data_IF_677896068314
#
_entry.id   IF_677896068314
#
_cell.length_a   1.000
_cell.length_b   1.000
_cell.length_c   1.000
_cell.angle_alpha   90.00
_cell.angle_beta   90.00
_cell.angle_gamma   90.00
#
_symmetry.space_group_name_H-M   'P 1'
#
loop_
_entity.id
_entity.type
_entity.pdbx_description
1 polymer ?
#
# COMPACT_ATOMS: atom_id res chain seq x y z
N UNK A 1 2.20 8.08 -13.70
CA UNK A 1 2.37 8.52 -12.40
C UNK A 1 1.18 8.63 -11.90
N UNK A 2 0.66 7.84 -10.36
CA UNK A 2 0.09 8.48 -9.55
C UNK A 2 0.18 9.83 -9.18
N UNK A 3 -0.81 10.97 -8.82
CA UNK A 3 -1.06 12.00 -8.07
C UNK A 3 0.04 11.93 -6.94
N UNK A 4 -0.40 10.88 -6.32
CA UNK A 4 0.39 10.65 -4.57
C UNK A 4 1.72 10.41 -5.27
N UNK A 5 2.38 9.58 -6.03
CA UNK A 5 4.14 9.92 -6.63
C UNK A 5 4.62 11.35 -6.74
N UNK A 6 3.53 11.69 -7.30
CA UNK A 6 3.98 13.35 -7.21
C UNK A 6 4.49 14.15 -6.04
N UNK A 7 3.12 13.56 -5.12
CA UNK A 7 3.33 14.31 -3.64
C UNK A 7 4.62 13.50 -2.69
N UNK A 8 4.37 12.22 -3.29
CA UNK A 8 5.76 11.62 -2.62
C UNK A 8 7.13 12.54 -2.92
N UNK A 9 7.67 12.43 -4.18
CA UNK A 9 8.60 12.87 -5.06
C UNK A 9 8.43 14.28 -4.66
N UNK A 10 7.55 15.35 -4.43
CA UNK A 10 7.78 16.55 -3.54
C UNK A 10 8.43 16.92 -2.10
N UNK A 11 7.74 15.64 -1.44
CA UNK A 11 8.46 15.64 0.16
C UNK A 11 9.39 15.41 0.03
N UNK A 12 9.96 14.23 -0.62
CA UNK A 12 11.57 14.04 -0.90
C UNK A 12 12.59 15.35 -0.86
N UNK A 13 12.44 16.12 -2.00
CA UNK A 13 12.92 17.33 -2.94
C UNK A 13 12.73 18.62 -1.50
N UNK A 14 11.43 18.51 -0.75
CA UNK A 14 11.62 19.44 0.02
C UNK A 14 12.52 19.28 1.36
N UNK A 15 12.62 17.73 1.51
CA UNK A 15 13.61 17.48 3.18
C UNK A 15 14.54 17.77 2.44
N UNK A 16 14.77 17.44 1.29
CA UNK A 16 16.45 18.25 0.80
C UNK A 16 16.70 19.00 0.81
N UNK A 17 15.78 20.09 0.41
CA UNK A 17 16.07 21.36 0.13
C UNK A 17 16.31 21.79 1.61
N UNK A 18 16.05 21.70 2.42
CA UNK A 18 15.40 22.35 3.82
C UNK A 18 16.54 21.68 4.77
N UNK A 19 16.97 20.35 4.04
CA UNK A 19 18.34 20.50 4.97
C UNK A 19 19.84 20.62 4.82
N UNK A 20 19.60 20.75 3.26
CA UNK A 20 20.85 22.11 2.76
C UNK A 20 20.87 23.02 3.08
N UNK A 21 19.66 24.21 2.99
CA UNK A 21 19.63 25.12 3.69
C UNK A 21 19.95 25.53 5.03
N UNK A 22 19.86 23.99 6.12
CA UNK A 22 20.04 24.38 7.52
C UNK A 22 21.59 23.96 7.73
N UNK A 23 22.20 23.27 6.72
CA UNK A 23 23.74 22.90 6.65
C UNK A 23 24.22 24.03 6.14
N UNK A 24 23.72 24.91 5.19
CA UNK A 24 24.67 26.21 4.68
C UNK A 24 24.37 27.20 5.63
N UNK A 25 23.22 27.38 6.65
CA UNK A 25 22.73 28.29 7.93
C UNK A 25 24.11 27.82 9.31
N UNK A 26 24.25 26.40 8.93
CA UNK A 26 24.64 26.32 10.22
C UNK A 26 26.38 26.12 10.18
N UNK A 27 27.02 25.89 8.49
CA UNK A 27 28.37 26.52 8.51
C UNK A 27 28.86 28.20 8.62
N UNK A 28 28.03 28.89 8.01
CA UNK A 28 27.98 30.26 8.37
C UNK A 28 27.94 30.52 10.18
N UNK A 29 27.28 30.17 10.48
CA UNK A 29 27.38 29.86 12.13
C UNK A 29 28.65 29.54 12.95
N UNK A 30 29.55 28.16 12.22
CA UNK A 30 30.50 27.92 12.40
C UNK A 30 30.54 26.29 13.39
N UNK A 31 28.90 26.01 13.30
CA UNK A 31 28.28 24.76 14.19
C UNK A 31 28.86 23.25 13.10
N UNK A 32 30.20 23.54 13.15
CA UNK A 32 30.25 22.23 11.90
C UNK A 32 29.71 20.60 12.34
N UNK A 33 29.26 20.31 13.94
CA UNK A 33 28.73 19.48 14.36
C UNK A 33 27.25 19.27 14.27
N UNK A 34 26.77 20.37 14.07
CA UNK A 34 25.47 20.01 13.50
C UNK A 34 24.82 19.81 11.96
N UNK A 35 25.88 20.54 11.47
CA UNK A 35 26.06 20.23 9.85
C UNK A 35 25.80 18.71 9.63
N UNK A 36 27.10 18.04 10.00
CA UNK A 36 26.57 16.58 10.11
C UNK A 36 25.54 15.77 10.52
N UNK A 37 25.14 15.85 11.30
CA UNK A 37 24.02 15.75 12.32
C UNK A 37 22.82 16.02 11.18
N UNK A 38 22.19 16.95 10.98
CA UNK A 38 21.07 17.50 10.14
C UNK A 38 21.35 16.35 8.75
N UNK A 39 22.77 16.63 7.87
CA UNK A 39 23.00 15.65 6.59
C UNK A 39 22.53 14.15 7.34
N UNK A 40 23.00 13.48 7.92
CA UNK A 40 22.70 12.21 8.53
C UNK A 40 21.18 11.56 8.80
N UNK A 41 20.90 12.83 9.24
CA UNK A 41 19.31 12.46 9.83
C UNK A 41 18.33 12.84 7.97
N UNK A 42 18.87 13.06 7.79
CA UNK A 42 18.03 14.02 6.06
C UNK A 42 18.15 12.88 5.48
N UNK A 43 19.55 12.23 4.89
CA UNK A 43 19.26 10.86 4.40
C UNK A 43 18.34 9.62 4.89
N UNK A 44 18.61 9.47 6.63
CA UNK A 44 17.62 8.70 6.99
C UNK A 44 16.92 8.88 6.37
N UNK A 45 15.83 10.00 6.45
CA UNK A 45 14.58 10.24 6.26
C UNK A 45 14.28 9.54 5.13
N UNK A 46 14.88 10.01 4.05
CA UNK A 46 14.44 9.78 2.96
C UNK A 46 14.46 8.64 2.11
N UNK A 47 15.66 7.83 2.81
CA UNK A 47 15.64 6.28 3.02
C UNK A 47 14.35 5.94 2.94
N UNK A 48 14.14 6.49 4.25
CA UNK A 48 12.92 5.37 5.00
C UNK A 48 11.68 5.50 4.36
N UNK A 49 11.74 6.65 3.56
CA UNK A 49 10.52 7.18 2.85
C UNK A 49 10.56 6.63 1.80
N UNK A 50 11.42 6.50 0.44
CA UNK A 50 11.77 5.42 -0.25
C UNK A 50 11.89 3.65 -0.08
N UNK A 51 12.11 3.24 1.11
CA UNK A 51 11.79 2.39 1.55
C UNK A 51 10.20 2.34 1.53
N UNK A 52 9.25 3.00 2.35
CA UNK A 52 7.85 3.06 2.51
C UNK A 52 7.07 3.07 1.25
N UNK A 53 7.96 3.52 0.21
CA UNK A 53 6.87 3.98 -1.45
C UNK A 53 7.42 2.33 -1.88
N UNK A 54 8.92 2.04 -2.16
CA UNK A 54 8.74 0.80 -2.74
C UNK A 54 8.62 -0.55 -2.50
N UNK A 55 9.06 -0.70 -1.06
CA UNK A 55 8.49 -2.15 -0.35
C UNK A 55 7.31 -2.21 0.16
N UNK A 56 6.40 -1.33 0.62
CA UNK A 56 5.35 -1.23 1.42
C UNK A 56 3.89 -0.81 0.74
N UNK A 57 4.16 -0.62 -1.00
CA UNK A 57 2.95 0.15 -1.45
C UNK A 57 2.83 -0.88 -2.87
N UNK A 58 3.62 -1.30 -3.40
CA UNK A 58 3.42 -2.10 -4.49
C UNK A 58 3.90 -3.32 -4.16
N UNK A 59 2.29 -3.77 -4.90
CA UNK A 59 1.78 -5.53 -4.74
C UNK A 59 1.49 -6.03 -5.97
N UNK A 60 2.03 -7.22 -6.85
CA UNK A 60 1.89 -7.49 -7.69
C UNK A 60 0.34 -7.88 -8.00
N UNK A 61 0.14 -8.30 -9.70
CA UNK A 61 -1.14 -8.79 -9.69
C UNK A 61 -1.22 -9.99 -9.66
N UNK A 62 -2.40 -10.94 -9.47
CA UNK A 62 -2.62 -12.34 -9.56
C UNK A 62 -3.65 -13.07 -9.14
N UNK A 63 -3.54 -14.71 -9.22
CA UNK A 63 -4.66 -15.40 -8.65
C UNK A 63 -4.63 -15.98 -7.54
N UNK A 64 -5.47 -16.04 -6.93
CA UNK A 64 -5.71 -16.62 -5.51
C UNK A 64 -6.68 -17.60 -5.31
N UNK A 65 -6.89 -18.67 -4.52
CA UNK A 65 -7.93 -18.88 -4.00
C UNK A 65 -8.20 -19.43 -2.85
N UNK A 66 -9.55 -19.74 -2.21
CA UNK A 66 -9.33 -19.38 -0.62
C UNK A 66 -11.21 -19.44 -0.61
N UNK A 67 -11.43 -19.36 0.89
CA UNK A 67 -12.56 -19.46 1.05
C UNK A 67 -12.68 -17.94 1.76
N UNK A 68 -14.05 -17.35 1.36
CA UNK A 68 -14.27 -16.06 1.59
C UNK A 68 -15.26 -16.18 3.17
N UNK A 69 -14.67 -15.45 4.22
CA UNK A 69 -14.64 -15.55 5.32
C UNK A 69 -15.83 -14.54 5.84
N UNK A 70 -15.63 -13.05 4.96
CA UNK A 70 -16.49 -11.58 5.33
C UNK A 70 -16.42 -11.20 4.19
N UNK A 71 -17.25 -10.00 3.92
CA UNK A 71 -17.37 -8.68 3.40
C UNK A 71 -17.61 -8.04 4.09
N UNK A 72 -16.64 -6.67 4.64
CA UNK A 72 -16.87 -6.02 5.18
C UNK A 72 -16.31 -4.60 4.93
N UNK A 73 -16.25 -3.35 5.53
CA UNK A 73 -15.13 -2.22 5.54
C UNK A 73 -13.85 -2.28 6.35
N UNK A 74 -13.04 -1.94 5.58
CA UNK A 74 -11.99 -2.50 6.35
C UNK A 74 -11.84 -0.75 7.67
N UNK A 75 -10.61 -0.60 8.08
CA UNK A 75 -10.56 0.54 9.30
C UNK A 75 -11.09 1.60 8.17
N UNK A 76 -10.43 1.84 6.86
CA UNK A 76 -10.60 3.06 5.92
C UNK A 76 -11.61 3.76 5.27
N UNK A 77 -12.76 2.49 5.57
CA UNK A 77 -14.16 2.45 5.24
C UNK A 77 -14.62 1.91 4.08
N UNK A 78 -13.01 1.05 3.32
CA UNK A 78 -13.13 0.67 1.87
C UNK A 78 -13.50 -0.56 2.16
N UNK A 79 -14.43 -0.90 1.24
CA UNK A 79 -15.21 -2.61 1.29
C UNK A 79 -14.06 -3.22 0.80
N UNK A 80 -13.99 -4.56 1.82
CA UNK A 80 -12.90 -5.43 1.39
C UNK A 80 -13.60 -6.78 1.87
N UNK A 81 -12.66 -7.66 0.96
CA UNK A 81 -13.15 -9.49 1.12
C UNK A 81 -12.24 -9.82 1.78
N UNK A 82 -12.51 -10.38 2.77
CA UNK A 82 -11.59 -11.31 3.94
C UNK A 82 -11.64 -12.59 3.04
N UNK A 83 -10.56 -13.23 2.80
CA UNK A 83 -10.11 -14.48 1.95
C UNK A 83 -9.40 -15.66 2.52
N UNK A 84 -9.78 -16.44 3.51
CA UNK A 84 -8.67 -17.84 4.22
C UNK A 84 -8.15 -18.59 3.12
N UNK A 85 -6.62 -18.26 2.62
CA UNK A 85 -5.99 -19.17 2.02
C UNK A 85 -5.56 -20.34 2.48
N UNK A 86 -5.24 -20.43 3.56
CA UNK A 86 -5.16 -21.55 4.64
C UNK A 86 -5.34 -21.31 6.07
N UNK A 87 -5.26 -22.97 7.01
CA UNK A 87 -4.92 -22.46 8.27
C UNK A 87 -4.87 -21.39 8.86
N UNK A 88 -3.90 -20.64 8.76
CA UNK A 88 -2.89 -19.31 9.76
C UNK A 88 -3.19 -18.30 9.05
N UNK A 89 -3.86 -18.52 7.53
CA UNK A 89 -3.50 -17.05 6.62
C UNK A 89 -4.75 -16.35 6.14
N UNK A 90 -5.34 -14.98 6.31
CA UNK A 90 -6.26 -14.71 6.20
C UNK A 90 -5.78 -13.36 4.97
N UNK A 91 -6.62 -13.50 3.57
CA UNK A 91 -5.83 -11.79 3.40
C UNK A 91 -6.57 -11.16 2.41
N UNK A 92 -6.64 -9.99 2.79
CA UNK A 92 -7.68 -8.58 2.79
C UNK A 92 -7.55 -8.00 1.27
N UNK A 93 -8.69 -8.16 0.06
CA UNK A 93 -8.50 -7.61 -0.76
C UNK A 93 -9.71 -6.16 -1.26
N UNK A 94 -9.63 -5.18 -1.98
CA UNK A 94 -10.39 -4.71 -2.23
C UNK A 94 -11.53 -4.34 -2.82
N UNK A 95 -12.49 -4.05 -2.87
CA UNK A 95 -13.49 -4.33 -4.06
C UNK A 95 -13.96 -3.08 -4.12
N UNK A 96 -13.78 -2.80 -5.88
CA UNK A 96 -14.10 -1.29 -6.31
C UNK A 96 -15.52 -1.36 -6.77
N UNK A 97 -15.82 -2.71 -7.19
CA UNK A 97 -16.89 -2.93 -8.11
C UNK A 97 -18.03 -3.27 -7.41
N UNK A 98 -19.19 -2.45 -7.57
CA UNK A 98 -20.60 -3.13 -6.88
C UNK A 98 -21.41 -5.05 -6.82
N UNK A 99 -20.84 -4.84 -8.27
CA UNK A 99 -21.15 -6.08 -8.97
C UNK A 99 -20.46 -7.22 -8.34
N UNK A 100 -18.92 -6.86 -7.73
CA UNK A 100 -18.20 -7.50 -7.17
C UNK A 100 -18.43 -8.15 -5.70
N UNK A 101 -19.06 -6.86 -4.43
CA UNK A 101 -19.73 -7.26 -3.72
C UNK A 101 -20.68 -8.00 -3.44
N UNK A 102 -21.66 -7.96 -4.56
CA UNK A 102 -22.58 -9.03 -4.61
C UNK A 102 -22.80 -10.56 -4.68
N UNK A 103 -21.61 -10.80 -5.72
CA UNK A 103 -20.96 -11.71 -5.88
C UNK A 103 -20.25 -12.64 -4.55
N UNK A 104 -19.79 -11.26 -4.03
CA UNK A 104 -18.62 -12.20 -2.89
C UNK A 104 -19.97 -12.35 -1.44
N UNK A 105 -20.61 -11.71 -1.56
CA UNK A 105 -22.03 -11.86 -0.71
C UNK A 105 -22.64 -12.90 -1.05
N UNK A 106 -22.57 -13.41 -1.60
CA UNK A 106 -23.75 -14.63 -2.15
C UNK A 106 -22.58 -15.97 -2.07
N UNK A 107 -21.43 -15.90 -1.93
CA UNK A 107 -20.16 -16.77 -2.26
C UNK A 107 -19.52 -16.74 -0.31
N UNK A 108 -19.81 -16.68 0.38
CA UNK A 108 -19.15 -16.59 1.77
C UNK A 108 -19.33 -17.38 2.28
N UNK A 109 -18.37 -18.31 3.08
CA UNK A 109 -18.37 -19.61 3.51
C UNK A 109 -17.94 -20.45 1.81
N UNK A 110 -17.81 -20.16 0.57
CA UNK A 110 -17.95 -20.91 -0.52
C UNK A 110 -15.91 -20.90 -1.07
N UNK A 111 -15.36 -21.82 -1.07
CA UNK A 111 -14.35 -22.06 -1.82
C UNK A 111 -14.52 -21.18 -3.52
N UNK A 112 -13.63 -20.35 -3.40
CA UNK A 112 -13.22 -19.13 -5.06
C UNK A 112 -12.04 -18.89 -5.45
N UNK A 113 -12.15 -18.87 -6.65
CA UNK A 113 -10.61 -18.42 -7.34
C UNK A 113 -10.66 -16.70 -7.61
N UNK A 114 -10.21 -15.94 -6.74
CA UNK A 114 -10.21 -14.18 -7.34
C UNK A 114 -8.81 -14.41 -7.95
N UNK A 115 -9.62 -13.14 -8.67
CA UNK A 115 -7.81 -12.42 -9.56
C UNK A 115 -8.11 -11.13 -9.23
N UNK A 116 -6.72 -10.52 -8.94
CA UNK A 116 -6.73 -9.06 -8.29
C UNK A 116 -5.29 -8.79 -9.13
N UNK A 117 -6.22 -7.33 -9.53
CA UNK A 117 -4.70 -6.34 -9.83
C UNK A 117 -3.82 -6.08 -9.31
N UNK A 118 -2.77 -5.41 -9.97
CA UNK A 118 -1.95 -4.66 -9.50
C UNK A 118 -2.22 -3.41 -8.22
N UNK A 119 -1.50 -3.44 -7.26
CA UNK A 119 -1.64 -2.42 -6.21
C UNK A 119 -0.45 -1.73 -6.69
N UNK A 120 -0.89 -0.16 -6.79
CA UNK A 120 0.39 0.61 -7.10
C UNK A 120 -0.06 1.83 -5.78
N UNK A 121 0.85 1.98 -5.43
CA UNK A 121 0.68 2.87 -4.39
C UNK A 121 0.26 2.96 -2.88
N UNK A 122 0.25 3.68 -1.91
CA UNK A 122 -0.55 3.54 -0.71
C UNK A 122 -1.78 3.76 -0.41
N UNK A 123 -2.21 4.37 -1.38
CA UNK A 123 -3.90 5.23 -1.78
C UNK A 123 -4.48 4.86 -3.01
N UNK A 124 -3.99 4.04 -3.83
CA UNK A 124 -4.93 3.88 -4.74
C UNK A 124 -6.15 2.67 -5.35
N UNK A 125 -5.41 1.90 -3.54
CA UNK A 125 -6.64 0.91 -3.66
C UNK A 125 -7.54 0.91 -2.02
N UNK A 126 -7.66 2.17 -1.98
CA UNK A 126 -7.83 1.99 -0.28
C UNK A 126 -7.57 1.21 1.13
N UNK A 127 -6.08 0.57 0.82
CA UNK A 127 -5.49 0.71 1.55
C UNK A 127 -5.49 -0.73 2.00
N UNK A 128 -6.00 -1.55 0.99
CA UNK A 128 -5.83 -2.82 1.08
C UNK A 128 -4.92 -3.55 0.90
N UNK A 129 -4.16 -4.95 1.78
CA UNK A 129 -2.91 -5.67 1.80
C UNK A 129 -2.63 -5.99 0.31
N UNK A 130 -3.85 -6.01 -0.44
CA UNK A 130 -3.32 -6.69 -1.78
C UNK A 130 -4.15 -5.79 -2.91
N UNK A 131 -4.06 -5.75 -3.89
CA UNK A 131 -4.22 -5.12 -5.03
C UNK A 131 -6.23 -5.30 -5.57
N UNK A 132 -6.85 -4.63 -5.87
CA UNK A 132 -8.11 -4.28 -6.18
C UNK A 132 -8.99 -5.81 -6.92
N UNK A 133 -10.13 -6.53 -6.33
CA UNK A 133 -10.63 -7.71 -6.77
C UNK A 133 -10.80 -7.17 -8.57
N UNK A 134 -10.46 -7.61 -9.53
CA UNK A 134 -11.06 -7.93 -10.62
C UNK A 134 -11.94 -8.81 -11.26
N UNK A 135 -11.87 -10.56 -10.69
CA UNK A 135 -13.39 -10.84 -10.63
C UNK A 135 -13.09 -12.18 -10.15
N UNK A 136 -14.41 -12.79 -9.70
CA UNK A 136 -14.36 -13.89 -8.54
C UNK A 136 -14.90 -14.98 -8.98
N UNK A 137 -14.29 -15.88 -9.22
CA UNK A 137 -15.44 -17.53 -9.51
C UNK A 137 -14.99 -18.61 -8.52
N UNK A 138 -16.52 -19.12 -8.64
CA UNK A 138 -16.36 -19.94 -8.16
C UNK A 138 -15.50 -21.42 -8.64
N UNK A 139 -14.37 -21.99 -7.48
CA UNK A 139 -13.35 -23.19 -7.67
C UNK A 139 -14.42 -24.44 -7.89
N UNK A 140 -13.69 -24.78 -9.13
CA UNK A 140 -13.83 -25.69 -9.86
C UNK A 140 -14.08 -27.33 -8.61
N UNK A 141 -14.63 -27.55 -8.08
CA UNK A 141 -14.56 -28.72 -6.93
C UNK A 141 -13.84 -30.16 -7.87
N UNK A 142 -12.48 -29.93 -7.78
CA UNK A 142 -12.00 -31.41 -8.77
C UNK A 142 -11.92 -32.45 -8.23
#
# INVERSE_FOLDING_TARGET
MNWLDIIGILIIVFIVIGSIILDVIAIMDKEYGFVGGCFVVSLFLCALVVLIFFFVCDKSAGVTQGYITSVDKNFFGTTAIFIKTSESSQEEYCIEDDKIVDIANENIGKKVTVKYGKRVGLYSTGRCNQGPIESIKLAKNE
#
